data_IF_764338037680
#
_entry.id   IF_764338037680
#
_cell.length_a   1.000
_cell.length_b   1.000
_cell.length_c   1.000
_cell.angle_alpha   90.00
_cell.angle_beta   90.00
_cell.angle_gamma   90.00
#
_symmetry.space_group_name_H-M   'P 1'
#
loop_
_entity.id
_entity.type
_entity.pdbx_description
1 polymer ?
#
# COMPACT_ATOMS: atom_id res chain seq x y z
N UNK A 1 6.44 2.10 -12.67
CA UNK A 1 6.24 2.00 -11.18
C UNK A 1 5.61 0.81 -11.28
N UNK A 2 6.31 -0.39 -10.69
CA UNK A 2 5.78 -1.92 -10.98
C UNK A 2 4.96 -2.13 -9.41
N UNK A 3 3.87 -2.73 -9.58
CA UNK A 3 3.13 -2.66 -8.31
C UNK A 3 2.46 -4.06 -8.38
N UNK A 4 3.03 -4.96 -7.62
CA UNK A 4 2.69 -6.15 -6.96
C UNK A 4 1.36 -6.25 -6.31
N UNK A 5 0.62 -6.75 -6.89
CA UNK A 5 -0.87 -6.94 -6.33
C UNK A 5 -1.47 -8.46 -6.37
N UNK A 6 -2.62 -8.39 -5.53
CA UNK A 6 -3.99 -9.26 -5.86
C UNK A 6 -5.14 -8.21 -5.95
N UNK A 7 -6.37 -8.49 -6.65
CA UNK A 7 -7.09 -7.85 -7.01
C UNK A 7 -8.29 -7.83 -5.23
N UNK A 8 -8.21 -8.62 -4.61
CA UNK A 8 -9.25 -9.09 -3.66
C UNK A 8 -8.41 -8.52 -2.55
N UNK A 9 -6.75 -8.13 -2.69
CA UNK A 9 -6.74 -7.79 -1.57
C UNK A 9 -6.67 -6.02 -0.94
N UNK A 10 -7.37 -5.80 0.04
CA UNK A 10 -7.91 -4.79 1.10
C UNK A 10 -6.73 -3.44 0.88
N UNK A 11 -5.31 -3.92 1.36
CA UNK A 11 -4.48 -3.03 0.79
C UNK A 11 -4.07 -2.74 -0.26
N UNK A 12 -4.13 -3.60 -1.18
CA UNK A 12 -3.64 -2.98 -2.84
C UNK A 12 -4.60 -2.71 -3.53
N UNK A 13 -6.05 -2.52 -3.32
CA UNK A 13 -6.97 -1.56 -3.49
C UNK A 13 -7.12 -0.43 -2.76
N UNK A 14 -6.41 -0.03 -1.19
CA UNK A 14 -5.92 1.15 -1.42
C UNK A 14 -4.83 2.10 -2.01
N UNK A 15 -4.03 1.27 -2.31
CA UNK A 15 -2.49 1.91 -3.49
C UNK A 15 -3.61 2.33 -4.50
N UNK A 16 -3.99 0.74 -5.13
CA UNK A 16 -4.53 1.40 -6.37
C UNK A 16 -5.83 2.91 -6.84
N UNK A 17 -6.70 2.64 -5.72
CA UNK A 17 -7.71 4.07 -5.08
C UNK A 17 -6.93 5.40 -5.07
N UNK A 18 -5.19 5.37 -4.29
CA UNK A 18 -4.85 6.35 -4.54
C UNK A 18 -4.16 6.56 -5.56
N UNK A 19 -3.71 5.85 -6.52
CA UNK A 19 -2.60 6.15 -7.59
C UNK A 19 -3.87 6.90 -8.62
N UNK A 20 -5.26 5.87 -8.41
CA UNK A 20 -6.21 6.39 -9.82
C UNK A 20 -6.43 8.49 -9.23
N UNK A 21 -6.65 8.71 -8.01
CA UNK A 21 -6.59 9.64 -7.90
C UNK A 21 -5.87 10.68 -7.71
N UNK A 22 -4.80 10.23 -7.99
CA UNK A 22 -2.99 11.13 -8.26
C UNK A 22 -3.09 11.44 -9.55
N UNK A 23 -3.85 10.14 -10.56
CA UNK A 23 -3.84 10.11 -11.94
C UNK A 23 -2.44 9.47 -12.00
N UNK A 24 -1.92 8.59 -11.13
CA UNK A 24 -0.66 8.08 -11.42
C UNK A 24 -0.81 6.60 -11.74
N UNK A 25 -0.23 6.22 -13.44
CA UNK A 25 -0.04 5.29 -13.82
C UNK A 25 0.48 3.69 -13.13
N UNK A 26 -0.44 3.05 -12.52
CA UNK A 26 0.82 1.58 -11.88
C UNK A 26 0.77 0.53 -13.25
N UNK A 27 2.18 -0.24 -13.00
CA UNK A 27 2.23 -1.37 -13.91
C UNK A 27 1.79 -2.40 -12.84
N UNK A 28 0.80 -2.98 -12.78
CA UNK A 28 -0.24 -3.76 -12.70
C UNK A 28 0.36 -5.29 -12.78
N UNK A 29 1.51 -5.48 -11.61
CA UNK A 29 2.06 -7.44 -11.57
C UNK A 29 1.04 -7.83 -10.93
N UNK A 30 0.46 -9.04 -11.47
CA UNK A 30 -0.49 -9.96 -10.45
C UNK A 30 0.54 -11.26 -9.64
N UNK A 31 0.25 -10.90 -8.64
CA UNK A 31 1.32 -12.17 -7.61
C UNK A 31 0.04 -12.74 -6.94
N UNK A 32 0.28 -14.20 -7.59
CA UNK A 32 -0.22 -15.36 -7.13
C UNK A 32 -0.30 -15.71 -5.89
N UNK A 33 -0.60 -15.14 -4.60
CA UNK A 33 -0.06 -15.57 -3.42
C UNK A 33 -0.48 -17.19 -2.71
N UNK A 34 -1.38 -17.66 -3.57
CA UNK A 34 -2.11 -18.93 -3.61
C UNK A 34 -1.12 -20.01 -3.90
N UNK A 35 -0.25 -19.95 -5.02
CA UNK A 35 1.06 -20.74 -5.53
C UNK A 35 2.21 -20.14 -4.94
N UNK A 36 2.06 -19.57 -3.69
CA UNK A 36 3.48 -18.91 -3.01
C UNK A 36 4.40 -18.29 -3.94
N UNK A 37 4.00 -17.62 -4.84
CA UNK A 37 4.81 -16.39 -5.70
C UNK A 37 5.49 -15.66 -5.11
N UNK A 38 4.88 -15.00 -3.66
CA UNK A 38 5.41 -14.17 -2.99
C UNK A 38 6.36 -14.54 -2.34
N UNK A 39 7.23 -15.82 -2.16
CA UNK A 39 7.89 -16.40 -1.30
C UNK A 39 8.86 -16.78 -2.45
N UNK A 40 9.09 -16.67 -3.51
CA UNK A 40 10.57 -16.87 -4.73
C UNK A 40 11.16 -16.05 -4.31
N UNK A 41 12.54 -16.52 -4.72
CA UNK A 41 14.21 -15.59 -5.00
C UNK A 41 13.74 -14.12 -5.28
N UNK A 42 13.25 -13.88 -5.88
CA UNK A 42 13.18 -12.96 -7.04
C UNK A 42 12.25 -12.10 -6.40
N UNK A 43 11.07 -12.20 -5.25
CA UNK A 43 10.30 -11.32 -4.95
C UNK A 43 10.79 -10.86 -3.59
N UNK A 44 11.56 -11.81 -2.68
CA UNK A 44 12.26 -11.56 -1.30
C UNK A 44 13.26 -10.76 -1.77
N UNK A 45 13.75 -10.40 -2.67
CA UNK A 45 14.87 -9.60 -2.97
C UNK A 45 14.25 -8.26 -2.94
N UNK A 46 12.99 -7.86 -3.40
CA UNK A 46 12.26 -6.90 -3.44
C UNK A 46 11.48 -6.37 -1.96
N UNK A 47 11.07 -7.24 -1.46
CA UNK A 47 10.58 -7.18 -0.21
C UNK A 47 10.93 -8.54 0.53
N UNK A 48 11.47 -8.05 1.53
CA UNK A 48 12.05 -9.73 2.56
C UNK A 48 10.79 -10.10 3.44
N UNK A 49 9.61 -9.15 3.72
CA UNK A 49 8.55 -9.58 4.26
C UNK A 49 7.28 -10.19 3.82
N UNK A 50 7.51 -10.40 2.35
CA UNK A 50 7.06 -10.90 1.25
C UNK A 50 5.39 -10.53 1.28
N UNK A 51 5.34 -9.69 1.74
CA UNK A 51 3.93 -9.11 1.29
C UNK A 51 3.26 -8.40 0.00
N UNK A 52 2.00 -8.55 0.08
CA UNK A 52 1.54 -7.46 -0.74
C UNK A 52 0.86 -6.43 0.03
N UNK A 53 0.76 -5.11 -0.65
CA UNK A 53 1.24 -4.68 -1.66
C UNK A 53 2.78 -4.05 -1.48
N UNK A 54 3.80 -4.23 -2.73
CA UNK A 54 4.86 -3.88 -2.66
C UNK A 54 4.82 -3.40 -4.08
N UNK A 55 5.40 -1.65 -4.10
CA UNK A 55 5.96 -0.66 -5.02
C UNK A 55 6.86 -0.63 -5.26
N UNK A 56 7.54 -0.79 -6.44
CA UNK A 56 9.10 -0.10 -7.01
C UNK A 56 8.95 0.58 -8.03
N UNK A 57 9.75 1.94 -7.85
CA UNK A 57 9.63 3.10 -8.47
C UNK A 57 10.70 3.22 -8.54
N UNK A 58 11.40 3.27 -10.11
CA UNK A 58 12.89 2.94 -10.35
C UNK A 58 14.25 2.77 -9.38
N UNK A 59 13.60 1.16 -8.91
CA UNK A 59 14.65 0.44 -8.06
C UNK A 59 14.43 0.66 -6.65
N UNK A 60 13.56 1.76 -6.48
CA UNK A 60 13.20 1.78 -4.77
C UNK A 60 12.20 1.04 -4.98
N UNK A 61 12.08 -0.08 -3.85
CA UNK A 61 11.25 -0.78 -3.03
C UNK A 61 10.64 -0.40 -2.18
N UNK A 62 9.38 -0.34 -2.10
CA UNK A 62 8.65 0.23 -0.45
C UNK A 62 7.27 -1.10 -0.83
N UNK A 63 7.21 -1.48 0.67
CA UNK A 63 5.52 -1.84 1.06
C UNK A 63 5.24 -1.46 2.23
N UNK A 64 3.99 -1.51 2.60
CA UNK A 64 2.92 -0.90 3.53
C UNK A 64 2.02 -0.38 2.77
N UNK A 65 1.00 -0.71 2.62
CA UNK A 65 0.28 0.22 1.80
C UNK A 65 -0.05 1.64 2.22
N UNK A 66 -0.21 1.84 3.13
CA UNK A 66 -0.57 3.64 3.91
C UNK A 66 0.71 4.10 3.97
N UNK A 67 2.48 3.72 3.80
CA UNK A 67 3.43 4.40 3.72
C UNK A 67 3.44 4.88 1.90
N UNK A 68 3.24 3.47 1.14
CA UNK A 68 2.98 3.25 -0.44
C UNK A 68 2.18 4.54 -0.62
N UNK A 69 0.67 4.84 0.05
CA UNK A 69 -0.15 6.03 -0.48
C UNK A 69 0.53 7.31 -0.02
N UNK A 70 0.88 7.72 1.22
CA UNK A 70 1.64 8.60 1.47
C UNK A 70 2.75 9.14 0.23
N UNK A 71 4.39 8.28 0.53
CA UNK A 71 5.01 8.42 -0.77
C UNK A 71 4.12 8.55 -2.24
N UNK A 72 3.18 8.14 -2.45
CA UNK A 72 2.65 8.62 -3.73
C UNK A 72 2.22 9.54 -4.23
N UNK A 73 1.33 10.40 -2.40
CA UNK A 73 0.74 11.66 -2.47
C UNK A 73 1.87 12.73 -2.10
N UNK A 74 2.89 12.26 -1.47
CA UNK A 74 3.95 13.46 -1.63
C UNK A 74 4.79 13.44 -2.66
N UNK A 75 5.19 12.36 -3.22
CA UNK A 75 5.96 12.53 -4.43
C UNK A 75 5.45 12.92 -6.20
N UNK A 76 3.84 12.63 -6.11
CA UNK A 76 3.14 12.88 -7.25
C UNK A 76 1.68 13.64 -7.56
N UNK A 77 1.67 13.57 -5.66
CA UNK A 77 0.63 14.74 -5.66
C UNK A 77 0.95 16.37 -6.22
N UNK A 78 0.07 16.52 -6.91
CA UNK A 78 -0.75 18.23 -7.63
C UNK A 78 -0.54 19.17 -6.58
N UNK A 79 -1.34 18.92 -5.66
CA UNK A 79 -1.58 19.68 -4.44
C UNK A 79 -1.52 18.48 -3.34
N UNK A 80 -1.68 19.36 -2.34
CA UNK A 80 -1.46 18.33 -0.76
C UNK A 80 -2.83 18.23 -0.38
N UNK A 81 -3.89 17.83 -0.97
CA UNK A 81 -5.36 18.00 -0.43
C UNK A 81 -5.80 16.62 0.33
N UNK A 82 -4.84 15.97 -0.63
CA UNK A 82 -5.31 14.19 0.06
C UNK A 82 -4.09 14.29 1.14
N UNK A 83 -2.97 14.63 1.53
CA UNK A 83 -2.28 14.51 2.71
C UNK A 83 -1.48 15.75 2.49
N UNK A 84 -2.28 16.96 3.64
CA UNK A 84 -2.02 18.51 3.71
C UNK A 84 -0.39 18.22 4.17
N UNK A 85 0.41 19.20 4.13
CA UNK A 85 1.34 19.69 5.07
C UNK A 85 1.62 20.38 5.90
N UNK A 86 -0.04 21.09 6.50
CA UNK A 86 0.21 21.44 7.80
C UNK A 86 0.36 20.32 8.90
N UNK A 87 1.12 20.47 10.37
CA UNK A 87 1.56 19.57 10.57
C UNK A 87 0.31 19.25 11.19
N UNK A 88 -0.74 20.22 12.10
CA UNK A 88 -1.94 19.24 12.34
C UNK A 88 -2.84 18.71 11.56
N UNK A 89 -2.99 19.07 10.67
CA UNK A 89 -3.75 18.25 9.28
C UNK A 89 -3.25 16.89 9.69
N UNK A 90 -2.01 17.32 8.76
CA UNK A 90 -1.18 16.07 8.79
C UNK A 90 -1.11 14.35 10.07
N UNK A 91 -1.22 15.21 11.44
CA UNK A 91 -1.27 14.36 12.34
C UNK A 91 -2.45 13.52 12.51
N UNK A 92 -3.26 14.72 12.33
CA UNK A 92 -4.64 14.17 12.37
C UNK A 92 -4.79 12.38 11.32
N UNK A 93 -4.59 13.40 10.20
CA UNK A 93 -4.36 11.63 9.17
C UNK A 93 -3.86 10.96 9.52
N UNK A 94 -2.20 10.90 9.41
CA UNK A 94 -1.57 10.14 10.39
C UNK A 94 -1.88 9.47 11.82
N UNK A 95 -2.43 9.61 12.74
CA UNK A 95 -3.21 9.22 13.58
C UNK A 95 -4.32 8.23 13.21
N UNK A 96 -5.54 8.85 12.27
CA UNK A 96 -6.19 7.90 11.55
C UNK A 96 -5.95 6.70 10.50
N UNK A 97 -4.23 6.55 10.04
CA UNK A 97 -3.94 5.69 9.19
C UNK A 97 -3.46 4.28 10.23
N UNK A 98 -2.60 4.94 11.21
CA UNK A 98 -2.32 4.31 12.07
C UNK A 98 -3.51 3.59 13.20
N UNK A 99 -4.75 4.19 13.34
CA UNK A 99 -5.48 3.59 13.93
C UNK A 99 -6.11 2.21 12.57
N UNK A 100 -6.30 2.67 11.47
CA UNK A 100 -6.47 1.63 10.62
C UNK A 100 -5.83 0.44 10.31
N UNK A 101 -4.81 0.58 10.48
CA UNK A 101 -3.51 -0.21 10.82
C UNK A 101 -3.19 -1.21 11.67
N UNK A 102 -3.48 -0.68 13.20
CA UNK A 102 -3.49 -1.43 14.16
C UNK A 102 -4.05 -1.46 15.12
N UNK A 103 -5.96 -1.18 14.20
CA UNK A 103 -6.70 -1.31 15.50
C UNK A 103 -7.59 -1.76 14.85
N UNK A 104 -8.50 -1.06 13.40
CA UNK A 104 -9.35 -0.86 12.57
C UNK A 104 -9.37 -2.69 12.05
N UNK A 105 -7.93 -2.41 10.84
CA UNK A 105 -8.01 -3.23 10.19
C UNK A 105 -7.78 -4.71 10.72
N UNK A 106 -7.01 -5.00 11.91
CA UNK A 106 -6.83 -6.00 12.66
C UNK A 106 -7.78 -6.06 12.94
N UNK A 107 -9.05 -5.56 13.58
CA UNK A 107 -10.21 -6.27 14.31
C UNK A 107 -10.95 -6.80 13.29
N UNK A 108 -11.61 -5.89 12.18
CA UNK A 108 -11.49 -6.85 10.71
C UNK A 108 -11.33 -7.74 10.51
N UNK A 109 -9.69 -7.99 10.39
CA UNK A 109 -9.28 -9.27 10.01
C UNK A 109 -9.49 -10.50 10.97
N UNK A 110 -9.71 -10.37 12.35
CA UNK A 110 -9.76 -11.06 13.53
C UNK A 110 -11.32 -11.70 13.24
N UNK A 111 -12.38 -10.81 13.21
CA UNK A 111 -13.53 -10.78 13.08
C UNK A 111 -14.21 -11.96 11.48
N UNK A 112 -13.34 -11.63 10.52
CA UNK A 112 -13.97 -11.89 9.51
C UNK A 112 -12.88 -13.30 8.72
N UNK A 113 -11.88 -13.70 9.32
CA UNK A 113 -10.72 -14.33 9.11
C UNK A 113 -11.31 -15.61 10.28
N UNK A 114 -12.21 -16.81 9.50
CA UNK A 114 -12.54 -18.01 10.51
C UNK A 114 -11.68 -18.86 10.69
N UNK A 115 -12.10 -18.88 11.79
CA UNK A 115 -11.06 -20.28 12.71
C UNK A 115 -10.78 -21.04 11.59
#
# INVERSE_FOLDING_TARGET
MDFYYLPLSAPCRAVTMTAEALGVKLNKIKLDLFAGAHLKPEFLKLNPQHTIPTLVDNGFSIWESRAINIYLVEKYGKNDSLYPKCPKKRALINQRLFFDAGTLYQAFQKAYRCR
#
